data_IF_635007609056
#
_entry.id   IF_635007609056
#
_cell.length_a   1.000
_cell.length_b   1.000
_cell.length_c   1.000
_cell.angle_alpha   90.00
_cell.angle_beta   90.00
_cell.angle_gamma   90.00
#
_symmetry.space_group_name_H-M   'P 1'
#
loop_
_entity.id
_entity.type
_entity.pdbx_description
1 polymer ?
#
# COMPACT_ATOMS: atom_id res chain seq x y z
N UNK A 1 9.42 -13.97 -23.14
CA UNK A 1 9.02 -12.64 -22.61
C UNK A 1 7.57 -13.54 -22.34
N UNK A 2 6.94 -13.37 -21.34
CA UNK A 2 5.57 -13.35 -21.17
C UNK A 2 4.92 -12.03 -21.16
N UNK A 3 3.47 -11.93 -21.87
CA UNK A 3 3.15 -10.43 -22.06
C UNK A 3 1.51 -10.89 -21.60
N UNK A 4 0.93 -9.48 -21.22
CA UNK A 4 -0.51 -9.55 -20.74
C UNK A 4 -0.97 -8.52 -21.47
N UNK A 5 -2.29 -8.96 -21.89
CA UNK A 5 -3.63 -7.83 -22.64
C UNK A 5 -3.86 -6.94 -21.51
N UNK A 6 -4.53 -6.39 -20.90
CA UNK A 6 -4.89 -4.89 -20.59
C UNK A 6 -5.99 -4.60 -21.14
N UNK A 7 -7.42 -4.90 -21.16
CA UNK A 7 -8.66 -4.06 -21.66
C UNK A 7 -8.62 -3.05 -20.84
N UNK A 8 -8.86 -1.94 -20.61
CA UNK A 8 -8.63 -0.54 -20.73
C UNK A 8 -10.20 0.02 -21.05
N UNK A 9 -10.82 0.76 -20.10
CA UNK A 9 -11.95 1.76 -19.84
C UNK A 9 -11.48 2.30 -20.96
N UNK A 10 -11.70 3.28 -21.95
CA UNK A 10 -11.37 4.24 -22.61
C UNK A 10 -11.10 5.70 -22.13
N UNK A 11 -11.80 6.02 -21.24
CA UNK A 11 -11.87 7.10 -20.22
C UNK A 11 -9.74 6.77 -19.39
N UNK A 12 -9.98 5.80 -19.13
CA UNK A 12 -8.88 5.00 -18.05
C UNK A 12 -7.84 5.14 -18.88
N UNK A 13 -8.06 4.65 -20.08
CA UNK A 13 -6.65 4.49 -21.30
C UNK A 13 -6.20 5.74 -21.86
N UNK A 14 -7.13 6.92 -22.14
CA UNK A 14 -6.73 8.21 -22.40
C UNK A 14 -6.33 8.84 -20.78
N UNK A 15 -6.80 8.97 -19.94
CA UNK A 15 -5.82 9.24 -18.36
C UNK A 15 -4.60 8.68 -18.42
N UNK A 16 -4.31 7.68 -18.36
CA UNK A 16 -3.54 7.06 -18.81
C UNK A 16 -1.98 7.28 -19.71
N UNK A 17 -2.45 7.35 -20.89
CA UNK A 17 -1.79 7.97 -21.96
C UNK A 17 -1.62 9.60 -21.79
N UNK A 18 -2.16 10.56 -21.50
CA UNK A 18 -2.20 11.65 -20.93
C UNK A 18 -1.36 11.93 -19.60
N UNK A 19 -1.12 10.94 -18.75
CA UNK A 19 0.08 11.20 -17.73
C UNK A 19 1.51 10.57 -18.03
N UNK A 20 1.08 9.95 -19.20
CA UNK A 20 2.41 9.01 -19.94
C UNK A 20 2.97 10.38 -20.70
N UNK A 21 2.30 10.99 -21.13
CA UNK A 21 3.16 12.18 -22.44
C UNK A 21 3.63 13.01 -21.26
N UNK A 22 2.76 13.60 -20.13
CA UNK A 22 3.18 14.87 -19.16
C UNK A 22 4.31 14.29 -18.34
N UNK A 23 4.69 12.81 -18.51
CA UNK A 23 6.00 12.72 -17.53
C UNK A 23 7.56 12.24 -18.59
N UNK A 24 6.91 12.32 -20.15
CA UNK A 24 7.65 11.44 -21.07
C UNK A 24 7.97 10.07 -20.95
N UNK A 25 7.10 9.67 -20.57
CA UNK A 25 6.81 7.76 -20.48
C UNK A 25 6.10 7.19 -21.18
N UNK A 26 6.31 6.19 -21.49
CA UNK A 26 5.15 5.45 -22.31
C UNK A 26 3.94 4.72 -21.25
N UNK A 27 2.57 4.58 -21.67
CA UNK A 27 1.63 4.08 -20.71
C UNK A 27 1.73 2.54 -20.51
N UNK A 28 3.15 2.08 -20.93
CA UNK A 28 2.89 0.69 -20.93
C UNK A 28 4.09 0.43 -19.77
N UNK A 29 5.05 1.21 -19.60
CA UNK A 29 5.70 1.27 -18.53
C UNK A 29 4.97 2.33 -17.32
N UNK A 30 4.43 2.98 -16.93
CA UNK A 30 3.48 3.40 -16.08
C UNK A 30 2.47 2.23 -15.51
N UNK A 31 1.60 1.92 -16.44
CA UNK A 31 0.93 0.80 -16.02
C UNK A 31 1.92 -0.47 -15.39
N UNK A 32 3.18 -0.98 -16.07
CA UNK A 32 4.21 -1.68 -15.02
C UNK A 32 4.53 -1.25 -14.06
N UNK A 33 4.88 -0.10 -13.79
CA UNK A 33 4.93 0.63 -12.42
C UNK A 33 3.98 0.75 -11.42
N UNK A 34 2.72 0.80 -11.65
CA UNK A 34 1.55 0.80 -11.13
C UNK A 34 1.67 -0.53 -10.74
N UNK A 35 1.85 -1.54 -11.29
CA UNK A 35 1.26 -3.10 -10.80
C UNK A 35 2.91 -3.36 -10.40
N UNK A 36 3.54 -3.03 -10.25
CA UNK A 36 4.34 -3.73 -9.72
C UNK A 36 4.72 -2.36 -7.98
N UNK A 37 4.32 -1.71 -8.09
CA UNK A 37 3.84 -1.06 -6.42
C UNK A 37 2.73 -1.27 -5.89
N UNK A 38 1.58 -2.07 -6.90
CA UNK A 38 0.83 -2.72 -6.16
C UNK A 38 0.94 -4.00 -5.17
N UNK A 39 1.40 -4.73 -6.39
CA UNK A 39 1.74 -6.36 -6.13
C UNK A 39 2.81 -6.25 -4.53
N UNK A 40 3.88 -4.99 -4.67
CA UNK A 40 4.96 -4.85 -3.51
C UNK A 40 3.97 -4.68 -1.86
N UNK A 41 3.11 -3.85 -1.99
CA UNK A 41 2.21 -3.04 -1.24
C UNK A 41 1.54 -4.50 -0.70
N UNK A 42 0.42 -5.08 -1.54
CA UNK A 42 -0.39 -6.25 -1.52
C UNK A 42 0.79 -7.73 -0.42
N UNK A 43 1.84 -7.67 -1.36
CA UNK A 43 2.83 -8.77 -0.08
C UNK A 43 3.37 -8.39 0.89
N UNK A 44 3.58 -6.78 0.96
CA UNK A 44 3.92 -6.16 2.53
C UNK A 44 2.63 -6.44 3.28
N UNK A 45 1.37 -6.13 2.94
CA UNK A 45 0.16 -6.05 3.94
C UNK A 45 -0.13 -7.84 3.79
N UNK A 46 0.01 -8.41 3.06
CA UNK A 46 -0.25 -10.03 3.64
C UNK A 46 0.83 -10.53 4.96
N UNK A 47 1.56 -10.17 4.44
CA UNK A 47 2.72 -10.74 5.45
C UNK A 47 2.68 -10.17 6.55
N UNK A 48 2.23 -8.65 6.65
CA UNK A 48 2.18 -8.18 7.87
C UNK A 48 0.69 -8.66 9.00
N UNK A 49 -0.34 -9.35 8.31
CA UNK A 49 -1.31 -9.69 8.39
C UNK A 49 -1.15 -10.66 8.91
N UNK A 50 -0.26 -11.82 8.05
CA UNK A 50 0.03 -13.41 8.90
C UNK A 50 0.94 -13.09 9.84
N UNK A 51 1.85 -12.31 10.15
CA UNK A 51 2.63 -11.57 11.31
C UNK A 51 1.57 -11.66 12.45
N UNK A 52 0.85 -10.59 12.26
CA UNK A 52 -0.24 -9.87 13.58
C UNK A 52 -0.71 -11.05 13.56
N UNK A 53 -1.29 -12.62 13.14
CA UNK A 53 -2.09 -13.30 13.62
C UNK A 53 -0.94 -14.28 13.93
N UNK A 54 0.00 -14.28 14.12
CA UNK A 54 0.87 -15.40 14.60
C UNK A 54 1.09 -14.95 15.89
N UNK A 55 1.71 -13.39 15.90
CA UNK A 55 2.14 -12.92 17.49
C UNK A 55 0.90 -12.80 17.91
N UNK A 56 -0.50 -12.40 18.16
CA UNK A 56 -1.71 -12.78 18.75
C UNK A 56 -1.78 -14.06 19.12
N UNK A 57 -1.71 -15.30 18.10
CA UNK A 57 -1.61 -16.56 18.61
C UNK A 57 -0.79 -16.99 19.63
N UNK A 58 0.09 -16.24 19.90
CA UNK A 58 1.40 -16.30 20.77
C UNK A 58 1.04 -15.58 21.87
N UNK A 59 0.28 -14.72 21.75
CA UNK A 59 -0.50 -13.78 23.10
C UNK A 59 0.66 -12.86 23.21
N UNK A 60 1.48 -12.74 21.71
CA UNK A 60 2.18 -11.10 21.87
C UNK A 60 1.03 -10.34 21.65
N UNK A 61 0.74 -9.74 22.44
CA UNK A 61 0.42 -8.04 22.87
C UNK A 61 1.19 -7.19 23.43
N UNK A 62 0.54 -5.68 23.18
CA UNK A 62 1.63 -5.17 24.00
C UNK A 62 0.37 -4.75 25.54
N UNK A 63 1.59 -4.70 26.28
CA UNK A 63 0.80 -4.95 28.04
C UNK A 63 0.30 -3.29 28.15
N UNK A 64 -0.85 -2.99 29.16
CA UNK A 64 -1.88 -2.72 29.41
C UNK A 64 -0.46 -0.98 29.75
N UNK A 65 0.53 -0.82 30.22
CA UNK A 65 1.08 0.11 30.19
C UNK A 65 1.63 0.63 29.22
N UNK A 66 2.22 0.15 27.94
CA UNK A 66 2.60 0.21 27.21
C UNK A 66 1.41 1.10 25.75
N UNK A 67 0.39 0.48 26.31
CA UNK A 67 -1.37 1.25 25.67
C UNK A 67 -1.39 2.62 26.42
N UNK A 68 -1.01 2.40 27.99
CA UNK A 68 -1.37 3.70 28.63
C UNK A 68 -0.24 4.74 27.88
N UNK A 69 0.81 4.28 27.93
CA UNK A 69 1.99 5.37 27.50
C UNK A 69 1.24 5.80 26.03
N UNK A 70 1.10 5.29 25.45
CA UNK A 70 0.74 5.28 23.80
C UNK A 70 -0.61 6.42 23.73
N UNK A 71 -1.45 6.15 24.88
CA UNK A 71 -2.91 7.20 24.34
C UNK A 71 -2.18 8.67 25.03
N UNK A 72 -1.45 8.48 26.25
CA UNK A 72 -1.12 9.83 26.60
C UNK A 72 -0.23 10.48 25.82
N UNK A 73 1.17 9.99 25.08
CA UNK A 73 1.38 10.47 23.84
C UNK A 73 0.47 11.31 23.10
N UNK A 74 -0.43 10.45 22.02
CA UNK A 74 -1.50 10.60 20.85
C UNK A 74 -2.40 12.17 21.67
N UNK A 75 -2.98 11.87 22.76
CA UNK A 75 -3.56 13.34 23.24
C UNK A 75 -3.01 14.17 24.14
N UNK A 76 -2.14 13.94 24.08
CA UNK A 76 -1.33 15.13 24.74
C UNK A 76 -0.97 16.14 23.52
N UNK A 77 -0.75 15.41 22.32
CA UNK A 77 -0.77 16.25 21.23
C UNK A 77 -1.57 17.67 20.45
N UNK A 78 -2.93 17.13 21.20
CA UNK A 78 -4.43 17.81 20.49
C UNK A 78 -4.88 18.76 21.64
N UNK A 79 -4.00 18.74 22.97
CA UNK A 79 -4.79 19.75 23.98
C UNK A 79 -3.50 20.90 23.73
N UNK A 80 -3.13 21.87 22.95
CA UNK A 80 -2.22 23.08 23.04
C UNK A 80 -2.68 23.59 22.12
#
# INVERSE_FOLDING_TARGET
MTGIFLNLPEDLSNSLSDLAKTNDQTASYLAMDVLRDYIEHEKTLTAQIERAVKEADQGIFATDDQVAAMRAMRWSRNAS
#
